data_IF_121996640621
#
_entry.id   IF_121996640621
#
_cell.length_a   1.000
_cell.length_b   1.000
_cell.length_c   1.000
_cell.angle_alpha   90.00
_cell.angle_beta   90.00
_cell.angle_gamma   90.00
#
_symmetry.space_group_name_H-M   'P 1'
#
loop_
_entity.id
_entity.type
_entity.pdbx_description
1 polymer ?
#
# COMPACT_ATOMS: atom_id res chain seq x y z
N UNK A 1 -2.16 -12.42 -15.74
CA UNK A 1 -1.35 -11.38 -15.88
C UNK A 1 0.33 -12.30 -15.80
N UNK A 2 1.10 -11.87 -17.03
CA UNK A 2 2.91 -12.29 -17.09
C UNK A 2 3.64 -12.36 -15.83
N UNK A 3 4.29 -12.65 -15.86
CA UNK A 3 5.48 -12.50 -14.81
C UNK A 3 5.50 -10.69 -14.44
N UNK A 4 5.97 -10.22 -15.67
CA UNK A 4 6.69 -9.06 -15.90
C UNK A 4 5.39 -7.77 -15.36
N UNK A 5 4.37 -8.13 -15.63
CA UNK A 5 2.99 -7.24 -15.53
C UNK A 5 3.16 -7.74 -13.35
N UNK A 6 3.28 -8.77 -13.02
CA UNK A 6 3.08 -9.11 -11.72
C UNK A 6 4.22 -8.57 -10.81
N UNK A 7 5.35 -8.61 -11.55
CA UNK A 7 6.66 -7.86 -10.42
C UNK A 7 6.70 -6.31 -10.95
N UNK A 8 5.84 -5.75 -12.05
CA UNK A 8 5.44 -4.34 -11.77
C UNK A 8 4.28 -3.78 -10.99
N UNK A 9 3.47 -4.43 -10.80
CA UNK A 9 2.23 -4.42 -9.98
C UNK A 9 2.77 -4.95 -8.62
N UNK A 10 3.79 -5.52 -8.56
CA UNK A 10 4.25 -5.61 -6.79
C UNK A 10 5.26 -4.48 -6.56
N UNK A 11 5.73 -4.17 -7.42
CA UNK A 11 6.60 -3.08 -7.23
C UNK A 11 6.12 -1.59 -7.10
N UNK A 12 4.98 -1.25 -7.46
CA UNK A 12 3.63 -0.35 -7.36
C UNK A 12 3.45 -0.31 -6.26
N UNK A 13 3.02 -1.41 -5.81
CA UNK A 13 1.97 -1.75 -4.38
C UNK A 13 3.13 -1.10 -3.38
N UNK A 14 4.40 -1.54 -3.40
CA UNK A 14 5.44 -1.96 -2.57
C UNK A 14 5.60 0.01 -2.39
N UNK A 15 6.06 0.82 -3.36
CA UNK A 15 6.26 2.45 -3.53
C UNK A 15 4.95 3.09 -2.86
N UNK A 16 3.23 2.21 -3.11
CA UNK A 16 2.36 2.91 -2.56
C UNK A 16 2.28 2.72 -1.28
N UNK A 17 2.54 1.66 -0.96
CA UNK A 17 2.98 1.45 0.91
C UNK A 17 3.72 2.41 1.28
N UNK A 18 4.63 2.46 0.86
CA UNK A 18 5.94 3.17 1.38
C UNK A 18 5.26 4.41 1.63
N UNK A 19 4.59 5.07 0.66
CA UNK A 19 4.22 6.58 0.64
C UNK A 19 3.06 6.90 1.43
N UNK A 20 2.21 5.83 1.50
CA UNK A 20 1.56 6.03 2.62
C UNK A 20 1.82 6.09 4.26
N UNK A 21 2.78 5.25 4.26
CA UNK A 21 3.48 5.52 5.67
C UNK A 21 4.15 6.47 6.07
N UNK A 22 4.75 7.02 5.12
CA UNK A 22 5.53 8.28 5.13
C UNK A 22 4.50 9.82 5.66
N UNK A 23 2.97 9.34 4.48
CA UNK A 23 2.40 10.36 5.10
C UNK A 23 1.25 9.93 6.38
N UNK A 24 1.36 9.27 6.33
CA UNK A 24 0.77 8.73 8.19
C UNK A 24 1.28 9.49 9.25
N UNK A 25 2.90 9.62 8.90
CA UNK A 25 4.04 9.82 9.96
C UNK A 25 4.13 11.33 9.82
N UNK A 26 3.45 11.91 8.69
CA UNK A 26 3.73 13.23 8.60
C UNK A 26 2.13 14.19 8.98
N UNK A 27 0.86 13.25 9.05
CA UNK A 27 -0.37 14.28 9.21
C UNK A 27 -0.61 14.09 11.22
N UNK A 28 -0.86 15.54 11.13
CA UNK A 28 -1.23 15.17 12.35
C UNK A 28 -2.69 14.60 13.27
N UNK A 29 -2.26 14.24 14.27
CA UNK A 29 -3.44 13.09 14.73
C UNK A 29 -4.82 13.68 15.27
N UNK A 30 -4.95 14.40 14.79
CA UNK A 30 -5.95 15.57 14.95
C UNK A 30 -7.08 15.64 13.59
N UNK A 31 -6.85 15.01 12.60
CA UNK A 31 -7.09 15.16 11.19
C UNK A 31 -7.61 13.81 10.73
N UNK A 32 -9.32 13.31 10.19
CA UNK A 32 -9.42 12.86 9.81
C UNK A 32 -8.62 11.41 8.44
N UNK A 33 -7.48 12.43 8.10
CA UNK A 33 -6.56 11.98 7.17
C UNK A 33 -6.10 11.00 7.83
N UNK A 34 -5.23 10.75 9.05
CA UNK A 34 -5.05 9.63 9.67
C UNK A 34 -5.95 8.21 9.06
N UNK A 35 -7.54 8.74 9.22
CA UNK A 35 -7.78 7.20 9.29
C UNK A 35 -8.28 6.66 7.86
N UNK A 36 -8.39 7.36 6.79
CA UNK A 36 -7.93 7.46 5.48
C UNK A 36 -6.77 6.89 4.85
N UNK A 37 -5.66 7.17 5.71
CA UNK A 37 -4.36 6.71 4.94
C UNK A 37 -4.21 5.59 5.61
N UNK A 38 -4.46 5.17 6.43
CA UNK A 38 -4.57 4.01 7.73
C UNK A 38 -5.27 2.82 6.69
N UNK A 39 -6.87 3.23 6.80
CA UNK A 39 -7.33 1.93 5.58
C UNK A 39 -6.40 1.95 4.24
N UNK A 40 -6.15 3.16 4.01
CA UNK A 40 -4.97 2.94 2.62
C UNK A 40 -4.07 2.03 2.25
N UNK A 41 -3.48 2.31 3.29
CA UNK A 41 -2.18 1.29 3.38
C UNK A 41 -2.19 -0.21 3.88
N UNK A 42 -3.25 -0.69 5.10
CA UNK A 42 -3.89 -2.09 5.06
C UNK A 42 -4.60 -2.51 3.80
N UNK A 43 -4.92 -1.45 2.62
CA UNK A 43 -5.53 -2.79 1.43
C UNK A 43 -4.46 -2.88 0.61
N UNK A 44 -3.23 -1.93 0.55
CA UNK A 44 -2.40 -2.34 -0.22
C UNK A 44 -1.37 -3.54 0.54
N UNK A 45 -1.38 -3.21 1.93
CA UNK A 45 -0.98 -4.42 2.08
C UNK A 45 -1.41 -5.88 2.12
N UNK A 46 -2.86 -5.82 1.77
CA UNK A 46 -3.42 -6.78 1.59
C UNK A 46 -3.44 -7.53 -0.09
N UNK A 47 -3.24 -6.56 -1.23
CA UNK A 47 -2.75 -6.32 -2.02
C UNK A 47 -1.15 -6.96 -2.63
N UNK A 48 -0.52 -6.64 -1.49
CA UNK A 48 0.32 -7.28 -1.53
C UNK A 48 0.93 -8.66 -0.92
N UNK A 49 -0.04 -8.84 0.07
CA UNK A 49 -0.26 -10.52 0.46
C UNK A 49 -0.80 -11.52 -0.53
N UNK A 50 -1.67 -10.78 -1.25
CA UNK A 50 -2.24 -11.54 -2.27
C UNK A 50 -0.99 -11.99 -3.41
N UNK A 51 -0.55 -10.86 -3.90
CA UNK A 51 0.52 -10.55 -5.22
C UNK A 51 1.65 -12.03 -4.65
N UNK A 52 1.79 -11.95 -3.75
CA UNK A 52 2.88 -12.48 -2.90
C UNK A 52 2.69 -14.37 -2.74
N UNK A 53 1.15 -14.32 -2.61
CA UNK A 53 0.83 -15.70 -2.23
C UNK A 53 0.98 -16.61 -3.76
N UNK A 54 0.66 -16.27 -4.97
CA UNK A 54 1.04 -16.62 -6.09
C UNK A 54 -0.74 -17.01 -6.27
N UNK A 55 -1.55 -16.88 -5.52
CA UNK A 55 -2.84 -17.61 -6.43
C UNK A 55 -3.63 -17.63 -7.47
#
# INVERSE_FOLDING_TARGET
>A
MNELEREVVKRLAEKALKELEEAYRRIPDVDNGKAYLFRGKERVRLMLEVLNKGV
#
